data_IF_750657832865
#
_entry.id   IF_750657832865
#
_cell.length_a   1.000
_cell.length_b   1.000
_cell.length_c   1.000
_cell.angle_alpha   90.00
_cell.angle_beta   90.00
_cell.angle_gamma   90.00
#
_symmetry.space_group_name_H-M   'P 1'
#
loop_
_entity.id
_entity.type
_entity.pdbx_description
1 polymer ?
#
# COMPACT_ATOMS: atom_id res chain seq x y z
N UNK A 1 8.86 -1.60 17.53
CA UNK A 1 8.71 -1.55 15.99
C UNK A 1 9.23 -2.99 16.07
N UNK A 2 8.59 -3.98 15.15
CA UNK A 2 8.89 -5.46 15.13
C UNK A 2 9.51 -5.24 13.21
N UNK A 3 10.17 -6.29 13.00
CA UNK A 3 10.84 -6.61 11.51
C UNK A 3 10.17 -6.20 10.47
N UNK A 4 9.10 -7.17 10.73
CA UNK A 4 8.33 -6.77 9.23
C UNK A 4 7.79 -5.15 8.92
N UNK A 5 7.41 -4.70 9.58
CA UNK A 5 6.97 -2.88 9.78
C UNK A 5 8.32 -2.68 9.39
N UNK A 6 9.26 -2.61 10.27
CA UNK A 6 10.85 -1.80 9.60
C UNK A 6 10.82 -2.09 7.99
N UNK A 7 10.85 -3.50 7.47
CA UNK A 7 10.78 -3.58 6.23
C UNK A 7 9.94 -3.14 5.35
N UNK A 8 8.41 -2.94 5.78
CA UNK A 8 7.47 -2.48 5.25
C UNK A 8 8.14 -0.80 4.80
N UNK A 9 8.70 -0.61 5.91
CA UNK A 9 8.85 0.97 5.95
C UNK A 9 10.57 1.18 5.00
N UNK A 10 11.02 0.48 4.74
CA UNK A 10 12.41 0.18 4.04
C UNK A 10 12.03 0.38 2.87
N UNK A 11 11.08 -0.39 2.61
CA UNK A 11 10.60 -0.53 1.08
C UNK A 11 9.79 0.53 0.01
N UNK A 12 8.98 0.79 1.44
CA UNK A 12 8.57 2.32 1.14
C UNK A 12 8.81 3.43 0.57
N UNK A 13 10.08 3.64 1.21
CA UNK A 13 11.18 4.97 0.98
C UNK A 13 11.81 4.64 -0.46
N UNK A 14 11.92 3.08 -0.94
CA UNK A 14 12.39 3.01 -2.17
C UNK A 14 11.42 3.59 -3.40
N UNK A 15 10.35 3.46 -3.00
CA UNK A 15 9.65 3.59 -3.81
C UNK A 15 8.97 5.29 -4.36
N UNK A 16 9.84 6.30 -3.49
CA UNK A 16 9.82 7.40 -3.42
C UNK A 16 9.99 8.30 -5.01
N UNK A 17 10.81 7.84 -5.41
CA UNK A 17 11.43 8.21 -7.00
C UNK A 17 11.05 7.14 -7.74
N UNK A 18 9.64 6.27 -7.84
CA UNK A 18 8.87 5.53 -9.24
C UNK A 18 7.59 6.21 -9.30
N UNK A 19 7.60 5.67 -10.47
CA UNK A 19 6.66 6.29 -11.27
C UNK A 19 5.15 5.49 -11.09
N UNK A 20 3.75 6.18 -11.22
CA UNK A 20 2.36 5.34 -11.57
C UNK A 20 2.70 4.76 -12.91
N UNK A 21 2.03 3.81 -13.02
CA UNK A 21 1.66 3.47 -14.23
C UNK A 21 0.44 1.99 -13.77
N UNK A 22 -0.51 2.14 -14.88
CA UNK A 22 -1.46 1.43 -14.36
C UNK A 22 -1.01 -0.12 -14.39
N UNK A 23 -1.00 -1.15 -14.06
CA UNK A 23 -0.74 -2.23 -13.94
C UNK A 23 0.39 -2.64 -13.59
N UNK A 24 1.24 -1.22 -12.91
CA UNK A 24 2.86 -1.55 -12.96
C UNK A 24 2.93 -2.19 -11.69
N UNK A 25 3.97 -3.09 -11.20
CA UNK A 25 3.90 -4.49 -10.26
C UNK A 25 3.43 -5.57 -9.93
N UNK A 26 2.92 -5.91 -10.77
CA UNK A 26 1.83 -7.33 -11.07
C UNK A 26 2.56 -8.07 -11.45
N UNK A 27 3.58 -8.40 -11.96
CA UNK A 27 4.23 -9.20 -12.99
C UNK A 27 5.15 -9.72 -12.00
N UNK A 28 5.52 -8.57 -10.76
CA UNK A 28 7.08 -8.88 -10.43
C UNK A 28 7.09 -7.82 -9.05
N UNK A 29 7.66 -8.12 -8.11
CA UNK A 29 7.89 -7.21 -7.05
C UNK A 29 8.70 -6.23 -7.81
N UNK A 30 9.82 -6.64 -8.37
CA UNK A 30 10.76 -5.64 -9.02
C UNK A 30 10.07 -4.96 -10.25
N UNK A 31 9.49 -3.75 -10.54
CA UNK A 31 9.17 -3.15 -11.64
C UNK A 31 9.66 -1.47 -11.13
N UNK A 32 9.61 -0.73 -12.73
CA UNK A 32 10.24 0.57 -12.34
C UNK A 32 9.18 1.37 -12.30
N UNK A 33 7.74 1.08 -11.86
CA UNK A 33 6.68 1.69 -12.04
C UNK A 33 5.46 0.80 -11.16
N UNK A 34 4.09 0.98 -10.52
CA UNK A 34 3.72 0.96 -9.52
C UNK A 34 2.59 1.63 -9.77
N UNK A 35 1.30 0.29 -9.75
CA UNK A 35 -0.05 0.60 -9.23
C UNK A 35 -0.30 1.17 -7.72
N UNK A 36 -1.72 1.58 -7.66
CA UNK A 36 -1.68 1.62 -6.24
C UNK A 36 -1.19 0.08 -5.42
N UNK A 37 -2.00 -0.85 -6.15
CA UNK A 37 -2.08 -1.86 -5.76
C UNK A 37 -0.60 -2.60 -6.09
N UNK A 38 0.04 -2.46 -6.90
CA UNK A 38 1.36 -3.15 -6.90
C UNK A 38 2.04 -1.88 -6.16
N UNK A 39 2.29 -1.05 -5.45
CA UNK A 39 2.95 0.09 -4.41
C UNK A 39 2.61 -1.01 -3.16
N UNK A 40 1.18 -1.04 -2.99
CA UNK A 40 1.13 -2.42 -1.62
C UNK A 40 1.43 -3.68 -1.44
N UNK A 41 1.90 -3.99 -2.63
CA UNK A 41 2.31 -5.43 -3.25
C UNK A 41 3.57 -5.48 -2.91
N UNK A 42 4.38 -4.19 -3.10
CA UNK A 42 5.38 -4.22 -3.02
C UNK A 42 6.29 -3.65 -1.85
N UNK A 43 5.58 -3.37 -0.61
CA UNK A 43 6.07 -3.04 0.50
C UNK A 43 5.52 -4.12 1.47
N UNK A 44 4.76 -5.46 1.27
CA UNK A 44 3.77 -6.29 1.75
C UNK A 44 5.21 -7.54 1.46
N UNK A 45 5.64 -7.51 0.00
CA UNK A 45 6.52 -8.71 -0.33
C UNK A 45 7.55 -8.72 0.68
N UNK A 46 8.10 -7.06 0.43
CA UNK A 46 9.58 -7.13 1.24
C UNK A 46 9.16 -6.99 2.39
N UNK A 47 8.20 -7.10 3.03
CA UNK A 47 8.02 -7.17 4.38
C UNK A 47 7.86 -8.93 4.68
N UNK A 48 8.03 -9.81 3.71
CA UNK A 48 7.90 -11.38 3.55
C UNK A 48 6.08 -11.18 4.06
N UNK A 49 5.29 -10.52 3.96
CA UNK A 49 3.85 -10.73 4.37
C UNK A 49 2.56 -10.89 3.06
N UNK A 50 3.55 -10.73 1.83
CA UNK A 50 2.94 -11.45 0.81
C UNK A 50 3.90 -12.29 -0.03
N UNK A 51 3.45 -13.31 -0.86
CA UNK A 51 3.72 -14.15 -1.64
C UNK A 51 4.35 -13.51 -3.12
N UNK A 52 2.99 -12.75 -3.38
CA UNK A 52 2.97 -12.64 -5.22
C UNK A 52 2.32 -11.44 -4.77
N UNK A 53 2.22 -10.10 -5.97
CA UNK A 53 1.21 -9.15 -6.49
C UNK A 53 -0.12 -10.18 -6.42
N UNK A 54 -1.13 -8.68 -5.73
CA UNK A 54 -2.55 -8.87 -5.63
C UNK A 54 -3.08 -7.42 -6.28
N UNK A 55 -4.23 -7.60 -7.01
CA UNK A 55 -5.21 -6.55 -7.14
C UNK A 55 -5.60 -5.90 -5.67
N UNK A 56 -6.22 -4.45 -6.16
CA UNK A 56 -7.40 -3.37 -5.01
C UNK A 56 -8.46 -4.45 -4.60
N UNK A 57 -8.68 -5.21 -5.70
CA UNK A 57 -9.71 -6.02 -5.31
C UNK A 57 -9.67 -7.40 -4.21
N UNK A 58 -8.51 -7.70 -4.62
CA UNK A 58 -8.31 -9.26 -4.15
C UNK A 58 -7.48 -8.78 -2.62
N UNK A 59 -6.95 -7.40 -2.16
CA UNK A 59 -6.54 -7.26 -1.03
C UNK A 59 -8.07 -7.01 -0.16
N UNK A 60 -8.91 -6.77 -0.36
CA UNK A 60 -10.28 -6.87 0.04
C UNK A 60 -10.48 -8.33 0.82
N UNK A 61 -10.24 -9.08 0.63
CA UNK A 61 -10.16 -10.70 1.36
C UNK A 61 -8.17 -11.11 1.92
N UNK A 62 -7.65 -9.79 2.01
CA UNK A 62 -5.98 -10.34 2.65
C UNK A 62 -6.12 -10.40 3.97
N UNK A 63 -5.69 -11.26 4.44
CA UNK A 63 -5.27 -11.03 5.76
C UNK A 63 -6.84 -11.23 7.22
N UNK A 64 -6.83 -10.68 7.99
CA UNK A 64 -8.37 -10.17 9.02
C UNK A 64 -8.76 -9.22 8.81
N UNK A 65 -10.09 -9.17 8.60
CA UNK A 65 -10.87 -8.01 8.90
C UNK A 65 -10.21 -6.51 9.76
N UNK A 66 -10.59 -5.52 9.67
CA UNK A 66 -10.36 -4.51 10.45
C UNK A 66 -8.75 -3.75 10.54
N UNK A 67 -9.22 -2.59 11.23
CA UNK A 67 -7.63 -1.86 11.71
C UNK A 67 -6.81 -2.83 12.20
N UNK A 68 -5.20 -2.88 11.72
CA UNK A 68 -4.51 -3.54 12.73
C UNK A 68 -3.57 -2.29 13.26
N UNK A 69 -3.01 -3.32 14.21
CA UNK A 69 -1.81 -2.77 15.21
C UNK A 69 -0.64 -1.32 14.36
N UNK A 70 -0.10 -2.27 13.29
CA UNK A 70 1.17 -1.55 12.60
C UNK A 70 1.03 -1.21 11.39
N UNK A 71 -0.56 -1.83 10.74
CA UNK A 71 -0.18 -2.05 8.98
C UNK A 71 -1.71 -2.48 9.02
N UNK A 72 -2.27 -1.30 8.48
CA UNK A 72 -4.02 -1.13 7.94
C UNK A 72 -3.66 -1.08 6.85
N UNK A 73 -4.40 -2.18 5.60
CA UNK A 73 -4.82 -2.04 4.14
C UNK A 73 -6.32 -1.28 4.09
N UNK A 74 -6.10 -0.50 3.14
CA UNK A 74 -7.65 -0.23 2.60
C UNK A 74 -8.28 -0.23 2.02
N UNK A 75 -8.68 -1.33 1.13
CA UNK A 75 -8.67 -1.62 -0.22
C UNK A 75 -10.41 -1.44 -0.63
N UNK A 76 -10.74 -1.91 -1.78
CA UNK A 76 -11.84 -1.64 -2.35
C UNK A 76 -11.65 -1.23 -3.96
N UNK A 77 -12.42 -1.75 -4.97
CA UNK A 77 -12.81 -1.99 -6.16
C UNK A 77 -11.85 -0.32 -7.11
N UNK A 78 -10.97 -1.24 -7.73
CA UNK A 78 -10.24 0.25 -8.20
C UNK A 78 -9.27 0.98 -7.40
N UNK A 79 -9.28 0.77 -6.07
CA UNK A 79 -8.35 1.40 -5.17
C UNK A 79 -7.73 0.86 -4.12
N UNK A 80 -6.35 0.65 -3.47
CA UNK A 80 -6.14 0.62 -2.29
C UNK A 80 -4.87 1.55 -1.73
N UNK A 81 -4.64 1.39 -0.42
CA UNK A 81 -3.94 2.58 0.03
C UNK A 81 -3.62 1.26 1.50
N UNK A 82 -2.50 2.08 2.13
CA UNK A 82 -1.92 1.19 3.60
C UNK A 82 -1.54 2.37 4.23
N UNK A 83 -1.95 2.21 5.91
CA UNK A 83 -1.48 3.24 6.94
C UNK A 83 -0.22 2.28 7.58
N UNK A 84 1.00 2.45 7.75
CA UNK A 84 1.88 1.96 8.11
C UNK A 84 2.70 2.67 9.06
N UNK A 85 2.73 2.22 10.69
CA UNK A 85 3.43 3.14 11.85
C UNK A 85 2.68 4.15 11.89
N UNK A 86 1.25 4.36 11.27
CA UNK A 86 0.71 5.76 11.42
C UNK A 86 0.65 6.71 10.19
N UNK A 87 1.56 6.31 9.21
CA UNK A 87 1.80 6.90 7.94
C UNK A 87 1.32 6.50 6.69
N UNK A 88 0.26 7.01 5.74
CA UNK A 88 -0.06 6.59 4.95
C UNK A 88 1.08 6.85 3.46
N UNK A 89 0.59 5.07 3.14
CA UNK A 89 1.25 4.90 1.38
C UNK A 89 0.03 5.23 0.49
N UNK A 90 0.01 5.98 -0.17
CA UNK A 90 -1.06 6.29 -1.20
C UNK A 90 -0.16 6.97 -2.55
N UNK A 91 -0.71 6.24 -3.75
CA UNK A 91 -0.31 6.54 -5.30
C UNK A 91 -1.07 7.59 -5.24
N UNK A 92 -2.08 8.16 -5.01
CA UNK A 92 -3.36 9.49 -5.37
C UNK A 92 -3.16 10.15 -3.90
N UNK A 93 -2.94 11.38 -4.54
CA UNK A 93 -3.05 12.93 -3.18
C UNK A 93 -4.55 12.90 -2.89
N UNK A 94 -4.61 13.58 -1.97
CA UNK A 94 -6.16 13.63 -1.32
C UNK A 94 -6.20 15.31 -0.63
N UNK A 95 -5.40 15.92 -0.99
CA UNK A 95 -5.20 17.48 -1.46
C UNK A 95 -5.61 18.46 -2.28
N UNK A 96 -5.89 19.49 -2.34
CA UNK A 96 -5.71 20.00 -3.70
C UNK A 96 -4.83 19.77 -4.70
N UNK A 97 -5.98 19.02 -5.59
CA UNK A 97 -5.02 18.18 -6.80
C UNK A 97 -4.08 18.07 -7.69
N UNK A 98 -2.90 19.11 -7.58
CA UNK A 98 -1.88 19.96 -8.67
C UNK A 98 -1.05 18.94 -9.35
N UNK A 99 -0.88 17.53 -8.27
CA UNK A 99 0.26 16.40 -8.85
C UNK A 99 -0.15 15.09 -9.41
N UNK A 100 0.94 14.85 -10.28
CA UNK A 100 0.76 13.28 -10.90
C UNK A 100 0.72 12.04 -9.72
N UNK A 101 -0.06 10.65 -10.25
CA UNK A 101 -0.36 10.00 -9.30
C UNK A 101 1.53 9.83 -9.35
N UNK A 102 1.68 9.03 -8.17
CA UNK A 102 3.11 8.57 -8.04
C UNK A 102 3.00 7.78 -6.16
N UNK A 103 3.88 6.32 -6.04
CA UNK A 103 3.99 6.00 -4.48
C UNK A 103 4.59 6.66 -3.83
N UNK A 104 3.96 7.07 -2.67
CA UNK A 104 4.85 7.89 -1.79
C UNK A 104 4.18 7.84 -0.40
N UNK A 105 4.94 8.17 0.69
CA UNK A 105 4.07 9.04 1.61
C UNK A 105 3.32 10.00 1.58
N UNK A 106 2.23 9.75 2.50
CA UNK A 106 1.34 11.54 2.57
C UNK A 106 1.12 11.70 3.95
N UNK A 107 1.32 12.77 3.91
CA UNK A 107 1.15 13.58 5.05
C UNK A 107 -0.34 13.70 5.13
N UNK A 108 -1.24 13.74 4.58
CA UNK A 108 -2.75 14.66 4.32
C UNK A 108 -3.64 13.74 4.72
N UNK A 109 -4.23 13.55 5.56
CA UNK A 109 -5.49 12.57 6.14
C UNK A 109 -5.96 12.36 5.26
N UNK A 110 -6.26 11.38 4.93
CA UNK A 110 -7.96 10.70 4.19
C UNK A 110 -9.03 9.85 4.75
N UNK A 111 -9.85 10.44 5.28
CA UNK A 111 -11.32 9.35 6.04
C UNK A 111 -11.00 8.17 4.61
N UNK A 112 -11.16 6.78 5.51
CA UNK A 112 -11.14 5.43 4.76
C UNK A 112 -12.59 5.13 4.10
N UNK A 113 -13.50 6.21 4.17
CA UNK A 113 -14.80 5.84 3.56
C UNK A 113 -14.94 5.42 2.34
N UNK A 114 -15.69 4.08 2.50
CA UNK A 114 -15.80 3.33 1.42
C UNK A 114 -14.89 2.00 1.07
N UNK A 115 -13.70 2.04 1.50
CA UNK A 115 -12.60 0.93 2.23
C UNK A 115 -13.10 0.01 3.28
N UNK A 116 -13.13 -1.15 2.70
CA UNK A 116 -12.60 -2.31 3.95
C UNK A 116 -11.35 -2.29 4.33
N UNK A 117 -10.96 -2.03 5.88
CA UNK A 117 -9.67 -2.18 6.33
C UNK A 117 -9.58 -3.26 6.59
N UNK A 118 -8.51 -3.64 6.09
CA UNK A 118 -7.66 -5.14 6.75
C UNK A 118 -6.45 -4.80 6.59
N UNK A 119 -5.74 -5.99 7.60
CA UNK A 119 -4.65 -6.24 8.11
C UNK A 119 -4.02 -7.91 7.79
N UNK A 120 -2.17 -7.77 7.96
CA UNK A 120 -1.66 -9.31 7.98
C UNK A 120 -1.88 -9.68 9.00
N UNK A 121 -1.99 -10.73 9.57
CA UNK A 121 -2.45 -11.53 10.72
C UNK A 121 -1.53 -11.58 12.01
N UNK A 122 -1.82 -10.61 13.02
CA UNK A 122 -0.71 -10.77 13.74
C UNK A 122 -0.23 -9.49 13.67
N UNK A 123 -0.31 -8.87 12.89
CA UNK A 123 0.30 -7.17 12.83
C UNK A 123 -0.97 -5.88 13.48
#
# INVERSE_FOLDING_TARGET
MILPVKRAIWAGNQLRHKRYRYGGGHKSFDDHSYDCSGTISYVLGAAGLLSSPISSTEFRSYGESGAGKWITIYAREGHTFAVIAGLRLDTTPYDRYTGKWAPRWQTVYRPPRGFEARHPVGL
#
